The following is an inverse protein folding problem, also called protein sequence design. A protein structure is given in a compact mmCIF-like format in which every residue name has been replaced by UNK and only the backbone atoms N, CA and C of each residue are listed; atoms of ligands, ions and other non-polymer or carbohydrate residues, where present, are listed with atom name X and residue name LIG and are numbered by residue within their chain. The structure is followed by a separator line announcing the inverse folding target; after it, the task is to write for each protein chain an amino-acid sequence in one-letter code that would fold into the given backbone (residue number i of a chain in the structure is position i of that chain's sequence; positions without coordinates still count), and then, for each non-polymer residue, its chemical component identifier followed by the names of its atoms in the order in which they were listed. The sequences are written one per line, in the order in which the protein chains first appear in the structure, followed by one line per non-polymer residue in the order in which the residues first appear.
data_IF_540590051711
#
_entry.id   IF_540590051711
#
_cell.length_a   1.000
_cell.length_b   1.000
_cell.length_c   1.000
_cell.angle_alpha   90.00
_cell.angle_beta   90.00
_cell.angle_gamma   90.00
#
_symmetry.space_group_name_H-M   'P 1'
#
loop_
_entity.id
_entity.type
_entity.pdbx_description
1 polymer ?
#
# COMPACT_ATOMS: atom_id res chain seq x y z
N UNK A 1 5.17 -8.04 13.57
CA UNK A 1 4.12 -7.95 12.28
C UNK A 1 2.79 -8.36 12.39
N UNK A 2 2.49 -9.47 12.05
CA UNK A 2 1.37 -10.29 12.86
C UNK A 2 0.60 -10.09 13.65
N UNK A 3 1.60 -10.30 15.04
CA UNK A 3 0.82 -10.24 16.23
C UNK A 3 0.19 -8.75 16.84
N UNK A 4 1.61 -8.00 16.35
CA UNK A 4 0.81 -6.55 16.40
C UNK A 4 -0.78 -5.97 15.65
N UNK A 5 -0.84 -6.61 14.09
CA UNK A 5 -2.25 -6.51 13.15
C UNK A 5 -3.10 -6.85 14.43
N UNK A 6 -2.90 -7.98 14.38
CA UNK A 6 -4.24 -8.42 15.14
C UNK A 6 -4.56 -8.35 16.66
N UNK A 7 -3.87 -7.51 17.24
CA UNK A 7 -3.53 -6.58 18.16
C UNK A 7 -4.85 -5.22 17.83
N UNK A 8 -4.60 -4.84 16.80
CA UNK A 8 -5.54 -3.40 16.45
C UNK A 8 -6.51 -4.34 15.45
N UNK A 9 -7.14 -5.47 15.36
CA UNK A 9 -8.30 -5.75 15.01
C UNK A 9 -8.21 -6.38 13.17
N UNK A 10 -6.64 -6.05 12.94
CA UNK A 10 -6.84 -6.40 11.35
C UNK A 10 -6.26 -7.55 11.06
N UNK A 11 -6.88 -8.46 10.16
CA UNK A 11 -6.67 -9.67 9.53
C UNK A 11 -4.90 -9.63 8.70
N UNK A 12 -4.52 -10.22 9.10
CA UNK A 12 -2.85 -10.07 8.40
C UNK A 12 -3.01 -11.30 7.24
N UNK A 13 -2.64 -10.79 6.08
CA UNK A 13 -2.57 -12.10 5.14
C UNK A 13 -1.23 -11.36 4.33
N UNK A 14 -0.02 -12.07 4.95
CA UNK A 14 0.80 -11.87 4.56
C UNK A 14 1.74 -13.21 4.37
N UNK A 15 2.08 -13.14 3.15
CA UNK A 15 3.44 -14.73 2.67
C UNK A 15 4.22 -15.12 4.14
N UNK A 16 4.26 -16.49 4.45
CA UNK A 16 4.67 -16.86 5.49
C UNK A 16 6.42 -16.97 5.15
N UNK A 17 7.24 -17.15 6.22
CA UNK A 17 8.63 -17.11 6.06
C UNK A 17 9.11 -18.52 5.88
N UNK A 18 9.55 -18.81 4.67
CA UNK A 18 9.49 -19.92 4.15
C UNK A 18 10.45 -20.79 5.16
N UNK A 19 11.11 -20.98 6.06
CA UNK A 19 11.79 -21.64 7.19
C UNK A 19 10.53 -21.87 8.09
N UNK A 20 9.50 -21.19 8.38
CA UNK A 20 8.65 -21.16 9.33
C UNK A 20 8.04 -22.60 9.05
N UNK A 21 8.27 -23.87 10.10
CA UNK A 21 7.81 -25.10 10.83
C UNK A 21 6.14 -25.26 10.35
N UNK A 22 5.33 -23.96 10.88
CA UNK A 22 4.30 -24.32 10.84
C UNK A 22 3.87 -22.80 10.24
N UNK A 23 3.66 -22.84 9.14
CA UNK A 23 2.73 -21.30 8.68
C UNK A 23 1.25 -21.43 8.53
N UNK A 24 0.92 -19.97 9.11
CA UNK A 24 -0.40 -19.64 9.38
C UNK A 24 -0.72 -19.86 7.79
N UNK A 25 -2.48 -19.72 7.59
CA UNK A 25 -2.95 -20.26 6.59
C UNK A 25 -3.08 -19.05 5.61
N UNK A 26 -2.68 -19.25 4.11
CA UNK A 26 -2.74 -17.71 3.28
C UNK A 26 -3.92 -18.05 2.77
N UNK A 27 -4.88 -16.69 2.40
CA UNK A 27 -5.84 -16.67 1.39
C UNK A 27 -4.84 -15.80 0.48
N UNK A 28 -4.55 -16.78 -0.73
CA UNK A 28 -3.83 -16.34 -2.14
C UNK A 28 -4.37 -15.30 -2.79
N UNK A 29 -5.73 -15.35 -3.00
CA UNK A 29 -6.63 -14.28 -3.48
C UNK A 29 -6.69 -13.05 -2.91
N UNK A 30 -6.87 -12.87 -1.57
CA UNK A 30 -6.41 -11.44 -1.10
C UNK A 30 -5.27 -10.89 -1.03
N UNK A 31 -3.92 -12.03 -1.11
CA UNK A 31 -2.67 -11.97 -0.93
C UNK A 31 -2.42 -11.59 -2.53
N UNK A 32 -2.76 -11.77 -3.83
CA UNK A 32 -2.51 -10.80 -4.83
C UNK A 32 -3.23 -9.63 -4.95
N UNK A 33 -4.43 -9.00 -4.66
CA UNK A 33 -4.97 -7.92 -4.31
C UNK A 33 -3.51 -6.92 -3.72
N UNK A 34 -3.08 -6.95 -3.46
CA UNK A 34 -1.53 -6.11 -2.27
C UNK A 34 -1.07 -6.04 -3.32
N UNK A 35 -1.16 -6.60 -4.64
CA UNK A 35 0.40 -6.03 -5.66
C UNK A 35 -0.51 -4.87 -6.32
N UNK A 36 -1.66 -5.16 -6.76
CA UNK A 36 -2.52 -3.88 -7.43
C UNK A 36 -2.47 -2.48 -6.52
N UNK A 37 -2.43 -2.79 -4.75
CA UNK A 37 -2.00 -1.39 -4.45
C UNK A 37 -0.60 -0.88 -4.15
N UNK A 38 0.39 -2.23 -4.87
CA UNK A 38 1.96 -2.07 -4.27
C UNK A 38 2.30 -1.07 -6.19
N UNK A 39 1.62 -1.72 -7.20
CA UNK A 39 1.81 -1.17 -8.60
C UNK A 39 1.17 0.39 -8.28
N UNK A 40 -0.05 1.02 -7.35
CA UNK A 40 -0.77 1.84 -7.49
C UNK A 40 0.30 2.85 -6.72
N UNK A 41 0.83 2.34 -5.23
CA UNK A 41 1.77 3.47 -5.18
C UNK A 41 3.40 3.86 -5.99
N UNK A 42 4.09 2.81 -6.52
CA UNK A 42 4.76 2.83 -7.44
C UNK A 42 4.55 3.64 -8.49
N UNK A 43 3.53 3.85 -9.30
CA UNK A 43 2.93 4.98 -10.20
C UNK A 43 3.12 6.31 -9.68
N UNK A 44 1.92 6.29 -8.52
CA UNK A 44 1.99 7.48 -7.60
C UNK A 44 3.28 7.89 -7.58
N UNK A 45 4.27 7.17 -7.07
CA UNK A 45 5.24 7.67 -6.86
C UNK A 45 6.79 8.33 -7.70
N UNK A 46 5.75 8.15 -9.31
CA UNK A 46 6.27 8.63 -10.42
C UNK A 46 6.28 10.32 -10.79
N UNK A 47 5.23 10.55 -10.28
CA UNK A 47 4.88 11.87 -9.99
C UNK A 47 5.62 12.84 -9.23
N UNK A 48 6.69 13.25 -9.23
CA UNK A 48 7.77 13.72 -8.31
C UNK A 48 7.08 14.84 -7.06
N UNK A 49 6.25 15.58 -7.58
CA UNK A 49 5.29 16.33 -6.50
C UNK A 49 4.93 15.74 -5.41
N UNK A 50 3.91 14.28 -5.82
CA UNK A 50 3.75 13.23 -4.98
C UNK A 50 5.12 13.06 -3.78
N UNK A 51 6.12 12.53 -4.49
CA UNK A 51 7.27 11.68 -3.90
C UNK A 51 7.82 12.37 -2.84
N UNK A 52 8.33 13.82 -3.69
CA UNK A 52 9.25 14.79 -2.67
C UNK A 52 8.27 15.92 -1.75
N UNK A 53 7.22 15.30 -1.50
CA UNK A 53 6.75 16.22 -0.92
C UNK A 53 7.06 17.43 -0.18
N UNK A 54 7.13 18.32 -1.22
CA UNK A 54 7.90 19.83 -1.04
C UNK A 54 6.68 21.03 -0.56
N UNK A 55 5.60 20.69 -0.82
CA UNK A 55 4.26 21.51 -0.41
C UNK A 55 4.73 21.60 1.15
N UNK A 56 4.15 23.05 1.44
CA UNK A 56 4.31 23.72 2.83
C UNK A 56 3.35 23.25 3.52
N UNK A 57 2.24 22.80 2.66
CA UNK A 57 1.08 22.86 3.85
C UNK A 57 0.53 21.06 3.75
N UNK A 58 -0.23 20.71 4.46
CA UNK A 58 -0.73 19.35 4.13
C UNK A 58 -1.88 18.95 3.41
N UNK A 59 -2.46 20.35 3.37
CA UNK A 59 -3.65 20.22 2.36
C UNK A 59 -3.33 20.85 0.82
N UNK A 60 -2.14 21.23 0.50
CA UNK A 60 -1.41 21.67 -0.64
C UNK A 60 -1.31 20.26 -1.29
N UNK A 61 -0.56 19.35 -0.31
CA UNK A 61 0.12 17.99 -0.76
C UNK A 61 -1.11 16.95 -0.67
N UNK A 62 -2.24 17.03 -0.19
CA UNK A 62 -2.88 16.28 -0.68
C UNK A 62 -4.11 16.59 -1.66
N UNK A 63 -3.96 17.81 -1.90
CA UNK A 63 -4.38 18.10 -3.40
C UNK A 63 -3.21 17.34 -4.30
N UNK A 64 -2.43 17.38 -4.54
CA UNK A 64 -1.44 16.93 -5.27
C UNK A 64 -1.82 15.52 -5.29
N UNK A 65 -2.04 14.58 -3.95
CA UNK A 65 -2.20 13.58 -3.88
C UNK A 65 -3.50 13.20 -4.81
N UNK A 66 -4.61 13.60 -4.82
CA UNK A 66 -5.56 13.62 -5.50
C UNK A 66 -5.69 13.88 -6.46
N UNK A 67 -5.39 15.12 -7.41
CA UNK A 67 -4.84 15.09 -8.61
C UNK A 67 -3.83 13.91 -9.30
N UNK A 68 -3.17 13.67 -8.87
CA UNK A 68 -1.96 12.73 -9.29
C UNK A 68 -3.01 11.09 -9.07
N UNK A 69 -3.23 10.92 -8.28
CA UNK A 69 -4.89 9.56 -7.81
C UNK A 69 -5.53 9.51 -9.14
N UNK A 70 -6.09 10.87 -9.85
CA UNK A 70 -6.97 10.98 -10.44
C UNK A 70 -6.70 11.02 -12.23
N UNK A 71 -5.66 10.91 -12.03
CA UNK A 71 -4.81 11.08 -13.51
C UNK A 71 -4.05 9.48 -13.67
N UNK A 72 -3.81 8.58 -12.42
CA UNK A 72 -3.40 7.35 -12.73
C UNK A 72 -4.76 6.80 -12.83
N UNK A 73 -5.98 6.99 -12.13
CA UNK A 73 -7.53 6.22 -12.51
C UNK A 73 -7.85 6.39 -14.31
N UNK A 74 -7.71 7.93 -14.86
CA UNK A 74 -8.39 8.13 -16.28
C UNK A 74 -6.84 7.54 -17.50
N UNK A 75 -5.72 6.79 -16.78
CA UNK A 75 -4.70 6.02 -17.42
C UNK A 75 -5.78 4.53 -17.66
#
# INVERSE_FOLDING_TARGET
MRANAQKVGMKPVIHPHPSRKQPPPLDRTLYRLRYRVECFFHDLKRFRAAATRYDKTATCYLAVLHVASMLLWLR
#
